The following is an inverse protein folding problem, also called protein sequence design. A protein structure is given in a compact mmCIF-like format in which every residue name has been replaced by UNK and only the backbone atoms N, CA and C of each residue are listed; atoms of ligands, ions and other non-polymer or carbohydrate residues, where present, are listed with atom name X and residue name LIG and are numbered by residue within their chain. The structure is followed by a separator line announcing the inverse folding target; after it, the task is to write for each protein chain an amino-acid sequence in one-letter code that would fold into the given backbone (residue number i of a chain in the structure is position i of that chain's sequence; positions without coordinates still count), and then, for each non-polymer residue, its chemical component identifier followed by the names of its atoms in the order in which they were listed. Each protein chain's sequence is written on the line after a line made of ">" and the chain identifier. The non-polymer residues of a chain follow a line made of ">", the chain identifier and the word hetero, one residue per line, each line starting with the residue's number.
data_IF_877521546677
#
_entry.id   IF_877521546677
#
_cell.length_a   1.000
_cell.length_b   1.000
_cell.length_c   1.000
_cell.angle_alpha   90.00
_cell.angle_beta   90.00
_cell.angle_gamma   90.00
#
_symmetry.space_group_name_H-M   'P 1'
#
loop_
_entity.id
_entity.type
_entity.pdbx_description
1 polymer ?
#
# COMPACT_ATOMS: atom_id res chain seq x y z
N UNK A 1 -26.84 -4.80 3.22
CA UNK A 1 -25.83 -5.29 3.58
C UNK A 1 -26.16 -6.13 5.01
N UNK A 2 -25.29 -7.26 5.09
CA UNK A 2 -25.53 -7.76 6.70
C UNK A 2 -24.15 -7.15 6.87
N UNK A 3 -24.35 -7.86 8.92
CA UNK A 3 -23.28 -7.19 9.34
C UNK A 3 -21.73 -7.63 8.75
N UNK A 4 -21.53 -8.59 8.05
CA UNK A 4 -20.76 -9.22 8.13
C UNK A 4 -19.38 -8.20 6.58
N UNK A 5 -20.88 -7.46 5.54
CA UNK A 5 -20.03 -6.58 5.00
C UNK A 5 -19.79 -5.53 5.26
N UNK A 6 -20.08 -4.68 6.76
CA UNK A 6 -19.82 -3.72 7.47
C UNK A 6 -18.04 -4.03 8.32
N UNK A 7 -18.01 -5.43 8.51
CA UNK A 7 -16.73 -6.09 9.41
C UNK A 7 -16.32 -5.71 8.17
N UNK A 8 -16.07 -6.30 6.66
CA UNK A 8 -15.22 -6.13 5.85
C UNK A 8 -14.84 -4.63 5.51
N UNK A 9 -15.67 -3.89 5.70
CA UNK A 9 -15.24 -2.41 5.22
C UNK A 9 -14.69 -1.68 6.38
N UNK A 10 -14.91 -1.94 7.51
CA UNK A 10 -13.91 -1.68 8.80
C UNK A 10 -12.45 -2.15 8.63
N UNK A 11 -12.43 -3.72 8.21
CA UNK A 11 -11.19 -4.26 8.21
C UNK A 11 -10.37 -3.57 7.24
N UNK A 12 -10.64 -3.00 6.45
CA UNK A 12 -10.15 -2.52 4.99
C UNK A 12 -9.64 -0.86 5.39
N UNK A 13 -10.07 -0.31 6.41
CA UNK A 13 -9.70 1.37 6.77
C UNK A 13 -8.78 0.88 7.96
N UNK A 14 -8.91 0.33 8.80
CA UNK A 14 -7.95 -0.69 9.86
C UNK A 14 -6.32 -1.41 8.93
N UNK A 15 -6.54 -1.94 7.77
CA UNK A 15 -5.75 -2.28 7.31
C UNK A 15 -4.54 -1.29 6.78
N UNK A 16 -5.11 -0.05 6.16
CA UNK A 16 -4.91 0.95 5.55
C UNK A 16 -4.10 1.83 6.46
N UNK A 17 -4.09 1.97 8.46
CA UNK A 17 -3.31 2.66 9.12
C UNK A 17 -2.21 1.95 9.94
N UNK A 18 -1.12 2.58 9.21
CA UNK A 18 0.24 1.91 9.50
C UNK A 18 0.65 2.11 11.40
N UNK A 19 1.47 1.26 11.73
CA UNK A 19 1.79 1.42 12.96
C UNK A 19 2.70 2.60 13.03
N UNK A 20 2.71 3.30 13.80
CA UNK A 20 3.12 4.72 14.27
C UNK A 20 4.33 4.70 14.24
N UNK A 21 5.56 3.65 14.76
CA UNK A 21 6.67 3.34 14.88
C UNK A 21 7.34 3.11 13.55
N UNK A 22 6.51 2.42 12.50
CA UNK A 22 6.68 2.03 11.29
C UNK A 22 6.70 3.36 10.12
N UNK A 23 5.54 4.49 10.53
CA UNK A 23 5.73 5.53 10.18
C UNK A 23 6.98 6.20 10.34
N UNK A 24 7.26 6.23 11.68
CA UNK A 24 8.09 6.77 12.32
C UNK A 24 9.50 6.42 11.28
N UNK A 25 9.76 5.23 11.66
CA UNK A 25 11.02 4.68 11.02
C UNK A 25 11.20 4.88 9.75
N UNK A 26 10.19 4.94 8.84
CA UNK A 26 9.77 4.83 7.55
C UNK A 26 10.07 6.77 7.10
N UNK A 27 10.12 7.67 7.62
CA UNK A 27 10.17 8.91 7.71
C UNK A 27 12.10 8.88 7.83
N UNK A 28 12.52 8.57 8.76
CA UNK A 28 14.08 8.17 9.40
C UNK A 28 15.03 7.79 7.86
N UNK A 29 14.04 7.11 8.10
CA UNK A 29 14.64 6.36 6.39
C UNK A 29 14.94 6.80 4.87
N UNK A 30 13.78 7.67 5.07
CA UNK A 30 14.07 8.55 3.94
C UNK A 30 14.55 9.82 4.22
N UNK A 31 15.09 10.18 4.83
CA UNK A 31 15.64 11.65 5.40
C UNK A 31 17.19 11.49 5.22
N UNK A 32 17.14 10.26 5.56
CA UNK A 32 18.54 9.75 5.55
C UNK A 32 19.30 9.32 4.04
N UNK A 33 18.95 10.18 3.03
CA UNK A 33 19.09 9.44 2.10
C UNK A 33 19.48 10.64 1.14
N UNK A 34 20.51 10.87 0.27
CA UNK A 34 21.13 11.83 -0.93
C UNK A 34 20.19 12.36 -1.10
N UNK A 35 21.03 13.81 -1.45
CA UNK A 35 20.24 14.99 -2.06
C UNK A 35 18.92 14.68 -3.45
N UNK A 36 19.19 13.32 -4.25
CA UNK A 36 18.81 13.44 -5.00
C UNK A 36 18.50 11.55 -4.43
N UNK A 37 17.64 11.37 -4.56
CA UNK A 37 17.23 9.38 -4.22
C UNK A 37 16.11 8.81 -5.11
N UNK A 38 16.02 8.01 -5.08
CA UNK A 38 14.47 6.76 -5.70
C UNK A 38 14.40 6.18 -4.88
N UNK A 39 13.09 5.25 -4.83
CA UNK A 39 12.68 4.60 -3.65
C UNK A 39 11.64 3.87 -4.45
N UNK A 40 11.48 2.52 -4.08
CA UNK A 40 10.58 1.38 -4.66
C UNK A 40 9.36 1.68 -3.25
N UNK A 41 8.27 2.01 -4.06
CA UNK A 41 7.03 1.53 -2.56
C UNK A 41 6.58 0.23 -2.10
N UNK A 42 7.00 -1.13 -2.58
CA UNK A 42 7.10 -2.33 -2.35
C UNK A 42 8.72 -2.62 -1.23
N UNK A 43 9.69 -1.92 -1.81
CA UNK A 43 10.81 -1.97 -0.97
C UNK A 43 9.99 -0.92 0.74
N UNK A 44 9.93 -0.34 0.33
CA UNK A 44 9.48 0.32 1.62
C UNK A 44 8.32 -0.18 1.80
N UNK A 45 7.46 -0.46 1.40
CA UNK A 45 6.23 -1.40 2.34
C UNK A 45 6.53 -3.11 3.33
N UNK A 46 7.50 -3.31 2.21
CA UNK A 46 7.60 -4.70 3.30
C UNK A 46 8.83 -4.24 4.76
N UNK A 47 9.99 -3.28 4.49
CA UNK A 47 11.17 -2.76 5.20
C UNK A 47 10.02 -2.24 6.57
N UNK A 48 8.84 -1.59 6.27
CA UNK A 48 8.09 -0.72 6.94
C UNK A 48 6.96 -1.31 7.84
N UNK A 49 6.57 -2.58 6.90
CA UNK A 49 4.97 -3.38 7.38
C UNK A 49 4.20 -1.94 6.20
N UNK A 50 4.29 -1.17 5.99
CA UNK A 50 2.71 -0.20 5.40
C UNK A 50 2.54 -1.41 4.05
N UNK A 51 1.26 -0.71 4.26
CA UNK A 51 0.61 -0.94 2.68
C UNK A 51 1.02 0.04 1.37
N UNK A 52 0.84 -0.77 0.13
CA UNK A 52 1.63 0.18 -0.67
C UNK A 52 1.04 1.50 -1.05
N UNK A 53 -0.60 1.58 -0.89
CA UNK A 53 -1.24 2.86 -1.09
C UNK A 53 -0.77 3.92 0.18
N UNK A 54 -0.35 3.25 1.36
CA UNK A 54 -0.70 4.06 2.38
C UNK A 54 1.31 4.65 2.33
N UNK A 55 1.67 3.54 1.86
CA UNK A 55 3.04 4.04 1.53
C UNK A 55 3.45 5.47 0.56
N UNK A 56 2.30 5.66 -0.32
CA UNK A 56 1.86 6.50 -1.74
C UNK A 56 1.79 7.58 -1.02
N UNK A 57 0.74 7.87 0.24
CA UNK A 57 0.46 8.64 0.96
C UNK A 57 1.20 9.10 1.86
N UNK A 58 1.90 8.37 2.37
CA UNK A 58 2.97 9.27 3.16
C UNK A 58 3.89 9.77 2.55
N UNK A 59 4.66 9.25 1.41
CA UNK A 59 5.23 10.01 0.18
C UNK A 59 4.66 11.30 -0.40
N UNK A 60 3.33 11.39 -0.32
CA UNK A 60 2.56 12.47 -0.80
C UNK A 60 2.58 13.96 0.52
N UNK A 61 1.94 13.38 1.59
CA UNK A 61 2.01 14.13 2.77
C UNK A 61 3.89 14.75 3.15
N UNK A 62 4.99 13.73 2.86
CA UNK A 62 6.07 14.67 2.91
C UNK A 62 6.06 15.66 1.76
N UNK A 63 5.54 15.56 0.52
CA UNK A 63 6.08 16.40 -0.45
C UNK A 63 5.07 17.70 0.07
N UNK A 64 3.58 17.68 0.41
CA UNK A 64 3.09 18.74 0.74
C UNK A 64 3.69 19.64 1.96
N UNK A 65 4.10 18.96 2.73
CA UNK A 65 4.94 19.51 3.77
C UNK A 65 6.32 19.83 3.71
N UNK A 66 6.59 20.00 2.24
CA UNK A 66 8.13 20.74 2.29
C UNK A 66 9.23 19.90 2.14
N UNK A 67 9.42 18.41 2.44
CA UNK A 67 9.96 17.81 2.85
C UNK A 67 10.64 16.83 1.60
N UNK A 68 10.29 16.63 0.76
CA UNK A 68 10.80 16.37 -0.28
C UNK A 68 9.81 16.84 -1.78
N UNK A 69 10.21 16.72 -3.10
CA UNK A 69 9.90 16.89 -4.24
C UNK A 69 9.91 15.90 -5.49
N UNK A 70 8.93 15.24 -6.04
CA UNK A 70 9.22 14.54 -7.05
C UNK A 70 9.64 15.01 -7.95
N UNK A 71 10.21 13.85 -8.49
CA UNK A 71 11.02 13.65 -9.55
C UNK A 71 10.43 13.00 -10.91
N UNK A 72 9.46 12.57 -10.54
CA UNK A 72 8.91 11.93 -11.67
C UNK A 72 8.82 10.06 -10.89
N UNK A 73 8.27 8.94 -11.89
CA UNK A 73 8.34 7.78 -11.90
C UNK A 73 9.56 7.25 -12.89
N UNK A 74 9.85 6.37 -12.64
CA UNK A 74 11.03 6.06 -13.75
C UNK A 74 11.30 4.25 -13.98
N UNK A 75 11.26 3.93 -14.36
CA UNK A 75 11.78 1.93 -14.07
C UNK A 75 13.54 1.67 -13.86
N UNK A 76 13.79 0.94 -12.83
CA UNK A 76 15.17 0.64 -12.66
C UNK A 76 16.00 0.13 -13.53
N UNK A 77 14.91 -0.88 -14.22
CA UNK A 77 15.30 -1.84 -15.03
C UNK A 77 13.89 -2.08 -16.23
N UNK A 78 14.90 -2.81 -17.48
CA UNK A 78 14.54 -3.23 -18.93
C UNK A 78 14.66 -4.66 -18.64
N UNK A 79 13.46 -5.68 -18.68
CA UNK A 79 13.66 -7.03 -19.72
C UNK A 79 13.66 -6.63 -21.31
N UNK A 80 14.18 -7.40 -21.65
CA UNK A 80 13.72 -7.91 -23.24
C UNK A 80 14.24 -9.57 -23.91
N UNK A 81 13.42 -9.73 -24.29
CA UNK A 81 13.31 -11.05 -25.22
C UNK A 81 14.06 -10.73 -26.43
N UNK A 82 15.43 -11.13 -26.89
CA UNK A 82 15.64 -10.92 -28.17
C UNK A 82 15.13 -11.60 -29.23
N UNK A 83 14.72 -11.34 -30.28
CA UNK A 83 13.60 -12.34 -31.55
C UNK A 83 15.03 -12.23 -32.76
N UNK A 84 16.18 -11.40 -32.84
CA UNK A 84 16.91 -11.23 -33.72
C UNK A 84 18.29 -11.52 -32.63
N UNK A 85 19.73 -12.53 -33.33
CA UNK A 85 20.88 -11.63 -32.49
C UNK A 85 21.63 -10.59 -32.75
N UNK A 86 22.45 -10.56 -31.45
CA UNK A 86 22.79 -9.39 -31.65
C UNK A 86 23.73 -8.94 -32.98
N UNK A 87 24.01 -9.61 -33.48
CA UNK A 87 24.80 -9.89 -35.16
C UNK A 87 24.45 -9.14 -36.38
N UNK A 88 22.67 -9.98 -36.12
CA UNK A 88 21.92 -9.38 -37.09
C UNK A 88 21.64 -7.89 -36.62
N UNK A 89 20.97 -7.70 -35.30
CA UNK A 89 20.65 -6.05 -34.84
C UNK A 89 21.84 -4.93 -35.44
N UNK A 90 23.41 -5.33 -35.21
CA UNK A 90 24.56 -4.51 -35.27
C UNK A 90 24.69 -4.11 -36.68
N UNK A 91 24.46 -5.02 -37.61
CA UNK A 91 24.65 -5.23 -39.07
C UNK A 91 23.92 -4.06 -39.72
N UNK A 92 22.88 -3.15 -38.81
CA UNK A 92 22.06 -2.23 -39.95
C UNK A 92 22.48 -1.16 -39.47
N UNK A 93 23.19 -0.53 -38.49
CA UNK A 93 23.86 0.44 -38.18
C UNK A 93 25.03 1.11 -38.26
N UNK A 94 25.41 2.31 -38.11
CA UNK A 94 26.73 2.82 -38.40
C UNK A 94 27.37 2.33 -37.16
N UNK A 95 28.78 2.45 -37.47
CA UNK A 95 29.93 1.71 -36.77
C UNK A 95 30.09 2.60 -35.07
N UNK A 96 29.32 4.08 -34.82
CA UNK A 96 29.19 4.56 -33.89
C UNK A 96 27.61 4.11 -32.98
N UNK A 97 26.55 3.75 -33.65
CA UNK A 97 25.59 2.93 -33.18
C UNK A 97 26.11 1.50 -32.66
N UNK A 98 26.46 0.96 -33.84
CA UNK A 98 27.02 -0.32 -33.40
C UNK A 98 28.13 -0.23 -32.33
N UNK A 99 28.54 0.62 -31.60
CA UNK A 99 29.53 0.52 -30.70
C UNK A 99 28.67 0.69 -29.09
N UNK A 100 27.49 1.56 -29.29
CA UNK A 100 26.86 2.21 -28.44
C UNK A 100 26.25 0.71 -28.10
N UNK A 101 25.26 -0.07 -29.03
CA UNK A 101 24.63 -0.99 -28.77
C UNK A 101 25.29 -2.27 -28.06
N UNK A 102 26.87 -2.63 -28.77
CA UNK A 102 27.53 -3.45 -28.24
C UNK A 102 27.56 -3.31 -26.30
N UNK A 103 27.97 -2.04 -26.20
CA UNK A 103 28.43 -1.67 -25.03
C UNK A 103 26.65 -1.78 -23.51
N UNK A 104 25.80 -1.03 -24.43
CA UNK A 104 24.78 -1.57 -23.79
C UNK A 104 24.39 -2.77 -23.91
N UNK A 105 24.43 -4.00 -24.78
CA UNK A 105 23.77 -5.18 -24.71
C UNK A 105 24.66 -5.82 -23.57
N UNK A 106 26.20 -5.70 -23.52
CA UNK A 106 27.25 -6.21 -22.09
C UNK A 106 26.84 -5.80 -21.14
N UNK A 107 26.05 -4.80 -21.32
CA UNK A 107 25.27 -4.42 -19.64
C UNK A 107 24.03 -5.41 -19.18
N UNK A 108 23.51 -6.30 -20.40
CA UNK A 108 22.48 -6.87 -20.07
C UNK A 108 22.62 -8.93 -19.45
N UNK A 109 22.23 -8.72 -18.03
CA UNK A 109 22.44 -10.43 -17.85
C UNK A 109 21.52 -11.30 -18.54
N UNK A 110 22.09 -12.17 -19.04
CA UNK A 110 20.87 -13.01 -19.65
C UNK A 110 20.65 -14.21 -18.91
N UNK A 111 19.09 -14.41 -19.16
CA UNK A 111 18.30 -15.31 -18.45
C UNK A 111 17.74 -16.31 -19.69
N UNK A 112 17.16 -17.51 -19.65
CA UNK A 112 16.78 -17.88 -20.80
C UNK A 112 16.05 -17.78 -21.33
N UNK A 113 15.84 -16.95 -20.81
CA UNK A 113 14.13 -16.32 -22.00
C UNK A 113 14.35 -14.97 -22.30
N UNK A 114 14.01 -14.29 -20.89
CA UNK A 114 14.48 -12.90 -20.99
C UNK A 114 16.03 -12.30 -20.13
N UNK A 115 16.21 -11.54 -20.80
CA UNK A 115 17.42 -10.69 -20.75
C UNK A 115 16.96 -9.51 -19.39
N UNK A 116 17.82 -9.02 -18.56
CA UNK A 116 17.74 -7.89 -17.76
C UNK A 116 18.91 -6.64 -18.32
N UNK A 117 18.76 -5.33 -18.21
CA UNK A 117 19.35 -4.80 -18.34
C UNK A 117 19.17 -3.55 -17.19
N UNK A 118 20.23 -2.77 -16.60
CA UNK A 118 20.23 -1.89 -15.10
C UNK A 118 20.65 -0.69 -16.03
N UNK A 119 19.33 0.21 -15.92
CA UNK A 119 19.34 1.49 -16.92
C UNK A 119 20.74 2.44 -16.40
N UNK A 120 20.82 1.84 -14.58
CA UNK A 120 21.86 3.38 -14.23
C UNK A 120 23.66 2.74 -14.75
N UNK A 121 23.30 1.37 -14.44
CA UNK A 121 24.53 0.71 -15.24
C UNK A 121 25.17 0.77 -16.41
N UNK A 122 23.66 0.87 -16.81
CA UNK A 122 23.77 1.44 -19.00
C UNK A 122 24.39 2.53 -18.94
N UNK A 123 23.58 3.48 -18.16
CA UNK A 123 24.20 5.43 -18.25
C UNK A 123 25.62 5.15 -18.14
N UNK A 124 26.03 4.73 -17.04
CA UNK A 124 27.49 4.82 -16.79
C UNK A 124 28.45 4.23 -17.72
N UNK A 125 28.20 2.67 -18.21
CA UNK A 125 29.30 2.04 -18.97
C UNK A 125 29.02 2.52 -20.69
N UNK A 126 27.68 3.76 -20.68
CA UNK A 126 27.59 4.08 -21.98
C UNK A 126 27.33 5.29 -22.30
N UNK A 127 27.84 5.98 -21.00
CA UNK A 127 28.40 7.58 -21.16
C UNK A 127 27.25 8.56 -21.37
N UNK A 128 26.06 7.18 -22.02
CA UNK A 128 24.84 8.42 -22.58
C UNK A 128 23.99 8.54 -21.34
N UNK A 129 23.22 9.50 -21.94
CA UNK A 129 21.88 9.77 -21.54
C UNK A 129 20.52 9.04 -21.24
N UNK A 130 19.90 8.79 -19.84
CA UNK A 130 18.99 7.76 -20.14
C UNK A 130 18.12 7.61 -20.67
N UNK A 131 17.76 8.95 -21.36
CA UNK A 131 16.50 8.82 -22.46
C UNK A 131 16.96 8.53 -23.67
N UNK A 132 18.84 8.61 -23.96
CA UNK A 132 19.17 8.02 -25.75
C UNK A 132 19.22 5.86 -24.94
N UNK A 133 18.99 5.65 -23.82
CA UNK A 133 19.46 4.14 -24.10
C UNK A 133 17.62 3.54 -23.98
N UNK A 134 16.81 4.01 -23.59
CA UNK A 134 15.55 3.81 -23.06
C UNK A 134 14.62 4.38 -25.03
N UNK A 135 15.40 5.45 -25.62
CA UNK A 135 15.06 5.13 -27.47
C UNK A 135 15.72 4.36 -28.01
N UNK A 136 16.87 3.90 -27.93
CA UNK A 136 17.40 2.98 -28.19
C UNK A 136 16.79 1.70 -28.33
N UNK A 137 16.48 0.83 -27.23
CA UNK A 137 15.71 -0.06 -26.97
C UNK A 137 14.25 0.10 -27.60
N UNK A 138 13.31 1.32 -27.21
CA UNK A 138 12.01 1.31 -27.83
C UNK A 138 11.95 0.80 -29.18
N UNK A 139 13.01 1.82 -29.75
CA UNK A 139 13.37 1.72 -31.40
C UNK A 139 13.91 0.15 -31.94
N UNK A 140 14.63 -1.18 -31.01
CA UNK A 140 14.71 -2.20 -31.24
C UNK A 140 13.09 -3.00 -31.00
N UNK A 141 12.19 -2.37 -30.09
CA UNK A 141 11.17 -3.09 -30.17
C UNK A 141 10.01 -2.94 -31.35
N UNK A 142 10.62 -1.85 -31.64
CA UNK A 142 9.43 -0.89 -32.55
C UNK A 142 9.80 -2.11 -33.77
N UNK A 143 11.47 -2.45 -34.51
CA UNK A 143 11.99 -2.75 -35.63
C UNK A 143 11.52 -4.46 -35.50
N UNK A 144 10.99 -5.17 -34.15
CA UNK A 144 10.71 -6.52 -34.35
C UNK A 144 12.02 -6.99 -33.92
N UNK A 145 12.79 -6.76 -33.09
CA UNK A 145 14.43 -7.36 -32.82
C UNK A 145 14.30 -7.92 -31.62
N UNK A 146 13.61 -7.13 -30.50
CA UNK A 146 13.13 -7.59 -29.41
C UNK A 146 11.51 -7.37 -28.71
N UNK A 147 11.14 -7.82 -27.85
CA UNK A 147 10.21 -7.41 -26.81
C UNK A 147 10.63 -7.24 -25.49
N UNK A 148 10.32 -5.77 -25.35
CA UNK A 148 10.55 -5.11 -23.92
C UNK A 148 9.35 -5.06 -22.77
N UNK A 149 9.49 -5.31 -21.83
CA UNK A 149 9.03 -5.22 -20.29
C UNK A 149 9.96 -4.56 -19.33
N UNK A 150 8.97 -3.35 -18.76
CA UNK A 150 9.60 -2.45 -17.98
C UNK A 150 9.49 -3.28 -16.52
N UNK A 151 10.51 -3.19 -15.79
CA UNK A 151 10.23 -3.75 -14.24
C UNK A 151 10.78 -2.68 -13.25
N UNK A 152 10.90 -2.85 -12.21
CA UNK A 152 11.40 -2.16 -10.99
C UNK A 152 11.23 -0.66 -11.38
N UNK A 153 9.64 -0.44 -11.16
CA UNK A 153 9.27 0.67 -10.98
C UNK A 153 9.36 1.72 -9.39
N UNK A 154 10.23 2.58 -9.80
CA UNK A 154 10.54 3.55 -8.49
C UNK A 154 10.09 4.77 -8.70
N UNK A 155 9.92 5.18 -7.63
CA UNK A 155 9.44 6.89 -7.47
C UNK A 155 10.99 7.63 -6.97
N UNK A 156 11.40 8.77 -7.89
CA UNK A 156 12.43 9.25 -7.49
C UNK A 156 11.85 10.67 -6.89
N UNK A 157 12.67 11.70 -6.36
CA UNK A 157 12.89 12.68 -5.15
C UNK A 157 14.01 13.35 -4.86
N UNK A 158 13.52 14.63 -5.00
CA UNK A 158 14.70 15.45 -4.13
C UNK A 158 14.56 16.03 -3.07
N UNK A 159 15.50 15.79 -1.72
CA UNK A 159 15.10 16.69 -0.77
C UNK A 159 15.29 17.63 -0.62
N UNK A 160 14.27 18.64 -0.19
CA UNK A 160 14.17 19.95 0.10
C UNK A 160 15.14 20.64 1.22
N UNK A 161 15.91 21.58 0.87
CA UNK A 161 16.47 22.15 2.38
C UNK A 161 15.36 22.16 3.39
N UNK A 162 15.53 21.38 4.70
CA UNK A 162 14.42 21.55 5.59
C UNK A 162 14.55 22.73 6.42
N UNK A 163 15.51 23.46 6.49
CA UNK A 163 15.63 24.90 7.37
C UNK A 163 15.86 24.18 8.96
N UNK A 164 15.25 25.14 9.88
CA UNK A 164 14.82 24.86 10.96
C UNK A 164 13.70 23.89 10.86
N UNK A 165 12.80 23.25 10.31
CA UNK A 165 12.38 22.35 10.49
C UNK A 165 11.99 21.21 11.65
N UNK A 166 11.07 21.22 12.54
CA UNK A 166 11.00 20.25 13.89
C UNK A 166 10.40 19.09 13.05
N UNK A 167 11.47 18.20 12.83
CA UNK A 167 11.35 17.01 12.33
C UNK A 167 10.68 15.69 13.52
N UNK A 168 10.98 16.11 14.86
CA UNK A 168 10.16 15.43 15.77
C UNK A 168 8.59 15.76 15.72
N UNK A 169 8.14 17.19 15.29
CA UNK A 169 6.96 17.47 15.30
C UNK A 169 6.58 17.12 14.00
N UNK A 170 7.10 16.83 13.14
CA UNK A 170 6.59 16.54 11.64
C UNK A 170 6.24 15.01 11.44
N UNK A 171 6.93 14.48 12.50
CA UNK A 171 6.45 12.90 12.29
C UNK A 171 5.12 12.52 13.24
N UNK A 172 5.26 13.40 14.63
CA UNK A 172 4.03 13.52 14.94
C UNK A 172 2.85 13.64 14.50
N UNK A 173 2.76 14.62 13.34
CA UNK A 173 1.84 15.41 12.61
C UNK A 173 1.67 14.46 11.60
N UNK A 174 2.75 13.57 10.74
CA UNK A 174 2.16 12.42 9.70
C UNK A 174 1.46 11.36 10.83
N UNK A 175 2.05 10.82 11.70
CA UNK A 175 1.39 10.02 12.70
C UNK A 175 -0.05 9.86 12.84
N UNK A 176 -0.28 11.22 13.13
CA UNK A 176 -1.79 11.96 13.77
C UNK A 176 -2.59 12.45 12.67
N UNK A 177 -2.04 12.36 11.41
CA UNK A 177 -2.67 12.55 9.76
C UNK A 177 -3.58 10.46 9.83
N UNK A 178 -2.73 9.93 9.98
CA UNK A 178 -2.92 8.51 9.87
C UNK A 178 -4.36 8.08 10.54
N UNK A 179 -3.93 8.22 12.04
CA UNK A 179 -5.05 8.26 12.91
C UNK A 179 -5.70 8.77 12.88
N UNK A 180 -6.37 10.18 12.89
CA UNK A 180 -7.23 10.69 12.68
C UNK A 180 -8.13 10.25 10.61
N UNK A 181 -7.31 10.27 10.07
CA UNK A 181 -7.88 9.59 8.64
C UNK A 181 -8.79 8.06 9.24
N UNK A 182 -8.40 7.31 9.97
CA UNK A 182 -9.07 5.94 10.71
C UNK A 182 -10.32 6.36 11.00
N UNK A 183 -9.88 7.46 11.71
CA UNK A 183 -11.22 7.92 13.03
C UNK A 183 -12.29 8.30 12.10
N UNK A 184 -11.76 9.46 10.81
CA UNK A 184 -13.26 10.18 10.13
C UNK A 184 -13.55 8.38 9.22
N UNK A 185 -12.61 7.90 8.76
CA UNK A 185 -13.57 6.61 7.75
C UNK A 185 -14.13 6.02 8.44
N UNK A 186 -13.91 5.58 9.86
CA UNK A 186 -15.06 4.67 10.62
C UNK A 186 -15.85 5.36 11.22
N UNK A 187 -16.13 6.62 11.27
CA UNK A 187 -17.00 7.58 11.47
C UNK A 187 -17.97 8.00 10.02
N UNK A 188 -17.31 7.83 9.12
CA UNK A 188 -18.45 8.03 8.31
C UNK A 188 -18.97 6.11 7.50
N UNK A 189 -18.18 5.21 8.03
CA UNK A 189 -19.09 4.03 7.83
C UNK A 189 -20.06 4.10 8.90
N UNK A 190 -20.10 4.09 10.52
CA UNK A 190 -21.26 4.52 11.47
C UNK A 190 -22.14 5.29 10.93
N UNK A 191 -22.35 6.89 10.42
CA UNK A 191 -23.18 7.16 9.61
C UNK A 191 -23.87 6.53 8.65
N UNK A 192 -23.32 5.96 8.04
CA UNK A 192 -24.22 4.71 6.85
C UNK A 192 -24.83 4.13 7.74
N UNK A 193 -24.49 3.22 8.68
CA UNK A 193 -24.96 1.58 10.07
C UNK A 193 -26.63 2.92 10.98
N UNK A 194 -25.93 4.38 11.16
CA UNK A 194 -26.87 5.08 11.81
C UNK A 194 -27.98 5.60 11.08
N UNK A 195 -27.98 5.47 9.46
CA UNK A 195 -28.97 5.73 8.04
C UNK A 195 -30.00 4.41 8.23
N UNK A 196 -29.15 3.49 8.32
CA UNK A 196 -29.74 2.03 7.59
C UNK A 196 -30.42 1.50 9.30
N UNK A 197 -30.23 2.09 10.47
CA UNK A 197 -30.59 1.70 11.50
C UNK A 197 -31.79 2.80 11.76
N UNK A 198 -31.95 4.08 11.55
CA UNK A 198 -32.74 5.44 11.31
C UNK A 198 -34.50 4.76 11.66
N UNK A 199 -35.15 4.76 12.87
CA UNK A 199 -36.20 5.30 13.16
C UNK A 199 -37.09 5.72 12.39
N UNK A 200 -36.94 6.17 11.26
CA UNK A 200 -37.30 7.23 10.18
C UNK A 200 -37.68 7.65 8.98
N UNK A 201 -37.44 8.37 7.75
CA UNK A 201 -37.38 8.69 6.66
C UNK A 201 -35.96 8.61 6.53
N UNK A 202 -35.51 7.77 5.74
CA UNK A 202 -33.97 7.92 5.51
C UNK A 202 -33.41 8.23 4.33
N UNK A 203 -34.50 8.98 3.66
CA UNK A 203 -34.24 10.13 2.49
C UNK A 203 -34.29 11.26 3.60
N UNK A 204 -34.71 11.90 4.13
CA UNK A 204 -34.81 12.66 5.09
C UNK A 204 -33.78 12.74 5.95
N UNK A 205 -32.86 11.62 6.54
CA UNK A 205 -32.22 11.55 7.08
C UNK A 205 -30.18 11.59 6.20
N UNK A 206 -30.70 11.69 5.12
CA UNK A 206 -29.55 11.36 3.88
C UNK A 206 -29.36 13.09 3.54
N UNK A 207 -30.93 13.77 3.23
CA UNK A 207 -30.91 15.23 2.90
C UNK A 207 -30.41 16.00 3.96
N UNK A 208 -30.40 15.31 5.36
CA UNK A 208 -30.24 16.54 6.31
C UNK A 208 -28.43 15.94 6.70
N UNK A 209 -27.73 14.99 6.34
CA UNK A 209 -26.62 15.18 6.09
C UNK A 209 -25.75 15.95 5.17
N UNK A 210 -26.56 15.98 4.14
CA UNK A 210 -26.17 17.33 3.19
C UNK A 210 -26.42 18.48 3.28
N UNK A 211 -26.92 19.01 4.45
CA UNK A 211 -27.44 20.14 4.82
C UNK A 211 -28.80 20.73 4.35
N UNK A 212 -29.80 19.47 3.55
CA UNK A 212 -31.01 19.89 3.25
C UNK A 212 -31.86 19.52 3.78
N UNK A 213 -33.29 20.14 4.66
CA UNK A 213 -34.07 19.56 5.06
C UNK A 213 -35.50 18.75 4.23
N UNK A 214 -35.98 18.14 4.10
CA UNK A 214 -37.41 17.64 4.08
C UNK A 214 -38.92 17.75 4.90
N UNK A 215 -39.38 18.27 4.24
CA UNK A 215 -40.78 19.15 4.85
C UNK A 215 -41.55 17.95 5.21
N UNK A 216 -42.01 16.88 4.55
CA UNK A 216 -42.20 15.90 4.72
C UNK A 216 -41.63 14.40 4.20
N UNK A 217 -41.70 13.15 5.09
CA UNK A 217 -41.71 11.93 4.89
C UNK A 217 -41.53 11.90 3.47
N UNK A 218 -40.66 11.38 2.95
CA UNK A 218 -40.44 10.81 1.52
C UNK A 218 -41.44 9.77 0.49
N UNK A 219 -42.34 9.18 1.63
CA UNK A 219 -43.52 8.59 0.78
C UNK A 219 -42.84 7.51 0.13
N UNK A 220 -41.33 7.07 0.14
CA UNK A 220 -41.03 5.70 -0.70
C UNK A 220 -39.74 4.98 -0.44
N UNK A 221 -39.75 5.29 1.08
CA UNK A 221 -38.57 4.89 1.61
C UNK A 221 -38.99 3.50 2.15
N UNK A 222 -38.32 2.44 2.78
CA UNK A 222 -38.70 1.23 3.28
C UNK A 222 -39.87 2.05 4.65
N UNK A 223 -38.87 2.79 5.59
CA UNK A 223 -39.69 3.37 6.74
C UNK A 223 -40.76 3.92 6.54
N UNK A 224 -41.08 4.75 5.31
CA UNK A 224 -42.65 5.46 4.62
C UNK A 224 -43.54 4.77 4.29
N UNK A 225 -43.23 3.23 3.70
CA UNK A 225 -43.53 2.54 2.96
C UNK A 225 -44.53 1.39 3.94
N UNK A 226 -43.58 0.73 4.61
CA UNK A 226 -43.51 -0.36 5.59
C UNK A 226 -43.87 -0.07 7.04
N UNK A 227 -43.34 1.27 7.83
CA UNK A 227 -43.51 2.20 9.27
C UNK A 227 -42.22 1.36 9.51
N UNK A 228 -41.02 0.57 9.54
CA UNK A 228 -39.76 0.13 9.81
C UNK A 228 -38.75 0.22 8.94
N UNK A 229 -37.33 0.02 9.60
CA UNK A 229 -36.28 -0.12 8.88
C UNK A 229 -35.80 -1.71 9.26
N UNK A 230 -35.48 -2.47 8.61
CA UNK A 230 -34.25 -3.65 8.88
C UNK A 230 -33.13 -3.29 9.99
N UNK A 231 -32.54 -3.86 11.21
CA UNK A 231 -31.77 -3.10 11.43
C UNK A 231 -30.56 -4.01 11.24
N UNK A 232 -29.50 -3.61 10.81
CA UNK A 232 -28.08 -3.77 10.80
C UNK A 232 -27.97 -4.12 12.29
N UNK A 233 -27.42 -5.57 12.48
CA UNK A 233 -27.46 -6.03 13.78
C UNK A 233 -25.29 -6.40 13.73
N UNK A 234 -24.91 -5.92 14.33
CA UNK A 234 -23.49 -6.64 14.86
C UNK A 234 -23.35 -7.93 15.60
N UNK A 235 -22.20 -8.62 15.22
CA UNK A 235 -21.74 -9.67 15.72
C UNK A 235 -20.54 -9.47 16.49
N UNK A 236 -20.39 -9.68 18.24
CA UNK A 236 -19.80 -8.83 19.21
C UNK A 236 -18.98 -10.00 19.80
N UNK A 237 -19.14 -11.33 19.41
CA UNK A 237 -18.48 -11.99 20.54
C UNK A 237 -17.46 -12.39 20.16
N UNK A 238 -15.83 -11.92 20.95
CA UNK A 238 -14.70 -12.18 20.63
C UNK A 238 -14.04 -13.34 21.62
N UNK A 239 -14.52 -13.21 22.27
CA UNK A 239 -14.22 -14.16 23.31
C UNK A 239 -14.62 -16.10 23.49
N UNK A 240 -15.53 -15.94 22.57
CA UNK A 240 -16.14 -17.32 22.02
C UNK A 240 -15.31 -17.81 20.73
N UNK A 241 -14.72 -16.54 20.09
CA UNK A 241 -13.98 -17.26 19.03
C UNK A 241 -12.44 -18.22 19.35
N UNK A 242 -11.76 -17.06 20.21
CA UNK A 242 -10.61 -17.56 20.86
C UNK A 242 -10.40 -17.87 21.80
N UNK A 243 -10.46 -19.58 21.94
CA UNK A 243 -10.22 -20.41 22.57
C UNK A 243 -8.96 -20.08 23.30
N UNK A 244 -8.59 -21.27 24.62
CA UNK A 244 -7.02 -21.85 25.41
C UNK A 244 -6.30 -21.81 24.36
N UNK A 245 -6.66 -22.70 23.22
CA UNK A 245 -5.33 -23.07 22.20
C UNK A 245 -5.14 -22.29 21.40
N UNK A 246 -6.09 -21.90 20.56
CA UNK A 246 -6.10 -21.01 19.97
C UNK A 246 -5.11 -19.63 20.38
N UNK A 247 -4.91 -18.94 21.88
CA UNK A 247 -4.17 -18.17 22.13
C UNK A 247 -2.80 -18.31 22.96
N UNK A 248 -2.41 -20.08 23.25
CA UNK A 248 -1.50 -20.51 23.29
C UNK A 248 -0.76 -20.38 21.92
N UNK A 249 -1.70 -21.07 20.87
CA UNK A 249 -0.77 -20.74 19.52
C UNK A 249 -0.70 -19.68 18.74
N UNK A 250 -0.95 -18.59 19.45
CA UNK A 250 -0.66 -16.95 18.75
C UNK A 250 0.12 -16.56 19.69
N UNK A 251 0.17 -17.31 20.99
CA UNK A 251 1.51 -16.34 21.77
C UNK A 251 3.18 -17.52 21.21
N UNK A 252 3.12 -18.36 20.69
CA UNK A 252 3.77 -19.20 20.08
C UNK A 252 4.30 -18.69 18.69
N UNK A 253 3.43 -18.21 17.97
CA UNK A 253 3.39 -17.56 16.68
C UNK A 253 4.44 -16.14 16.79
N UNK A 254 3.56 -15.44 17.79
CA UNK A 254 4.29 -13.94 18.57
C UNK A 254 5.43 -14.44 19.00
N UNK A 255 5.91 -14.76 19.81
CA UNK A 255 8.08 -15.86 20.36
C UNK A 255 7.86 -15.51 18.71
N UNK A 256 8.18 -16.43 17.65
CA UNK A 256 8.24 -16.85 16.23
C UNK A 256 8.42 -15.83 15.90
N UNK A 257 7.72 -15.20 15.71
CA UNK A 257 7.72 -13.58 14.39
C UNK A 257 7.51 -12.34 15.53
N UNK A 258 8.20 -12.01 16.18
CA UNK A 258 7.90 -11.29 16.81
C UNK A 258 8.32 -9.09 15.98
N UNK A 259 8.41 -9.54 14.92
CA UNK A 259 8.98 -8.49 13.48
C UNK A 259 7.19 -8.40 13.52
N UNK A 260 6.07 -9.22 12.74
CA UNK A 260 5.17 -9.52 12.35
C UNK A 260 3.75 -9.44 13.29
N UNK A 261 4.16 -10.09 14.75
CA UNK A 261 2.85 -10.34 15.59
C UNK A 261 2.83 -9.39 16.75
N UNK A 262 4.22 -8.40 17.40
CA UNK A 262 4.85 -7.67 18.63
C UNK A 262 3.44 -6.91 18.94
N UNK A 263 2.77 -5.90 17.71
CA UNK A 263 2.27 -4.84 18.39
C UNK A 263 0.56 -5.47 18.43
N UNK A 264 -0.47 -5.33 19.37
CA UNK A 264 -1.72 -5.30 19.29
C UNK A 264 -2.34 -5.41 17.67
N UNK A 265 -2.16 -4.26 17.06
CA UNK A 265 -2.57 -3.78 15.75
C UNK A 265 -2.15 -4.97 14.98
N UNK A 266 -0.81 -5.41 14.88
CA UNK A 266 -0.27 -6.57 14.00
C UNK A 266 -1.12 -7.89 14.26
N UNK A 267 -1.05 -8.15 15.56
CA UNK A 267 -1.95 -9.15 15.50
C UNK A 267 -2.95 -9.38 15.61
N UNK A 268 -4.11 -8.37 15.53
CA UNK A 268 -5.42 -8.35 15.22
C UNK A 268 -5.70 -8.26 13.64
N UNK A 269 -4.75 -7.40 13.37
CA UNK A 269 -4.68 -7.52 11.56
C UNK A 269 -4.52 -8.93 11.11
N UNK A 270 -3.77 -10.29 11.68
CA UNK A 270 -3.31 -11.41 11.72
C UNK A 270 -4.61 -12.18 11.32
N UNK A 271 -5.06 -12.27 13.11
CA UNK A 271 -6.69 -12.39 13.21
C UNK A 271 -7.69 -12.67 12.29
N UNK A 272 -7.77 -10.96 12.06
CA UNK A 272 -8.64 -10.72 10.99
C UNK A 272 -8.51 -10.54 10.05
N UNK A 273 -7.70 -11.67 8.86
CA UNK A 273 -7.40 -11.84 8.03
C UNK A 273 -7.02 -11.17 6.86
N UNK A 274 -6.69 -9.77 7.51
CA UNK A 274 -5.56 -8.34 7.09
C UNK A 274 -4.43 -8.48 6.35
N UNK A 275 -4.07 -9.00 5.30
CA UNK A 275 -3.12 -8.47 4.83
C UNK A 275 -1.79 -7.54 4.88
N UNK A 276 -0.70 -7.85 5.41
CA UNK A 276 -0.01 -6.89 5.15
C UNK A 276 1.63 -7.59 4.55
N UNK A 277 2.07 -6.28 4.34
CA UNK A 277 3.66 -6.81 3.57
C UNK A 277 4.76 -7.91 4.63
N UNK A 278 4.56 -7.60 5.76
CA UNK A 278 5.45 -8.74 6.63
C UNK A 278 4.76 -10.26 6.59
N UNK A 279 2.97 -9.74 6.82
CA UNK A 279 2.40 -11.01 6.80
C UNK A 279 2.72 -12.00 5.89
N UNK A 280 3.22 -11.48 4.67
CA UNK A 280 3.54 -11.96 3.59
C UNK A 280 4.59 -12.42 3.23
N UNK A 281 5.34 -11.70 3.92
CA UNK A 281 7.11 -11.92 3.80
C UNK A 281 7.34 -13.16 4.63
N UNK A 282 6.84 -13.53 5.64
CA UNK A 282 6.84 -14.50 6.44
C UNK A 282 6.26 -15.44 6.12
N UNK A 283 5.01 -15.68 5.92
CA UNK A 283 4.02 -16.41 5.17
C UNK A 283 2.98 -16.84 6.30
N UNK A 284 2.94 -15.96 7.38
CA UNK A 284 1.73 -15.72 7.67
C UNK A 284 0.31 -15.93 7.54
N UNK A 285 0.13 -15.40 6.32
CA UNK A 285 -1.22 -15.53 5.88
C UNK A 285 -1.16 -16.65 5.20
N UNK A 286 -0.74 -17.85 5.62
CA UNK A 286 -0.88 -19.71 4.96
C UNK A 286 -1.05 -20.22 6.71
N UNK A 287 -1.20 -19.65 7.87
CA UNK A 287 -1.51 -20.19 8.87
C UNK A 287 -2.94 -20.51 9.34
N UNK A 288 -2.75 -21.55 9.86
CA UNK A 288 -4.61 -21.58 10.26
C UNK A 288 -4.95 -20.45 10.92
N UNK A 289 -4.36 -19.59 11.77
CA UNK A 289 -4.95 -18.60 12.53
C UNK A 289 -5.07 -16.94 12.04
N UNK A 290 -4.07 -16.92 10.73
CA UNK A 290 -5.04 -15.80 9.73
C UNK A 290 -6.74 -16.11 9.39
N UNK A 291 -7.03 -14.44 10.18
CA UNK A 291 -8.08 -14.89 9.34
C UNK A 291 -9.31 -15.77 10.12
N UNK A 292 -9.16 -16.19 11.42
CA UNK A 292 -10.10 -17.44 12.40
C UNK A 292 -10.83 -15.84 12.43
N UNK A 293 -10.77 -14.90 12.90
CA UNK A 293 -11.91 -13.92 13.28
C UNK A 293 -12.38 -13.08 12.66
N UNK A 294 -12.13 -13.08 10.80
CA UNK A 294 -12.67 -11.91 10.53
C UNK A 294 -13.92 -11.63 10.23
N UNK A 295 -14.48 -12.06 10.97
CA UNK A 295 -16.27 -11.76 11.25
C UNK A 295 -16.52 -10.91 12.59
N UNK A 296 -15.22 -11.08 13.29
CA UNK A 296 -15.32 -9.81 14.54
C UNK A 296 -14.86 -8.48 14.44
N UNK A 297 -15.05 -7.81 14.78
CA UNK A 297 -14.81 -6.18 14.92
C UNK A 297 -13.29 -6.15 14.86
N UNK A 298 -12.53 -5.49 14.64
CA UNK A 298 -10.90 -5.42 14.21
C UNK A 298 -11.23 -4.86 15.82
N UNK A 299 -11.71 -3.79 16.47
CA UNK A 299 -11.48 -2.70 17.43
C UNK A 299 -11.25 -3.94 18.64
N UNK A 300 -12.49 -4.53 18.71
CA UNK A 300 -12.81 -5.55 19.96
C UNK A 300 -11.59 -6.71 20.01
N UNK A 301 -11.21 -7.02 18.64
CA UNK A 301 -9.78 -7.62 18.94
C UNK A 301 -8.69 -7.62 19.40
N UNK A 302 -8.70 -5.60 19.13
CA UNK A 302 -7.25 -5.17 19.65
C UNK A 302 -7.51 -4.69 20.76
N UNK A 303 -8.66 -4.62 20.88
CA UNK A 303 -8.38 -4.37 22.67
C UNK A 303 -8.50 -5.83 23.47
N UNK A 304 -9.03 -6.91 23.04
CA UNK A 304 -8.93 -7.97 23.78
C UNK A 304 -7.20 -8.45 23.87
N UNK A 305 -6.76 -7.92 22.66
CA UNK A 305 -5.20 -8.79 22.65
C UNK A 305 -4.61 -7.88 23.71
N UNK A 306 -4.64 -6.67 23.42
CA UNK A 306 -4.36 -5.64 24.68
C UNK A 306 -4.42 -6.13 26.23
N UNK A 307 -5.61 -6.92 26.64
CA UNK A 307 -5.81 -7.39 27.65
C UNK A 307 -5.22 -8.73 28.22
N UNK A 308 -5.12 -9.33 27.03
CA UNK A 308 -5.07 -11.01 26.86
C UNK A 308 -3.63 -11.62 26.85
N UNK A 309 -3.18 -10.89 26.00
CA UNK A 309 -1.85 -11.84 25.33
C UNK A 309 -0.69 -10.70 25.33
#
# INVERSE_FOLDING_TARGET
>A
GNGSDLVTLENFVYGDTPDEDMVRGCIDYLLDQEHFFSCSVYELGNLFDIRPLVVKTLLTYLELEGVIKSTGPFYAEYKFKPLKSSAEILARFDAERQTFLRTLFSCAVKKQVWFTIDLDQAVQKTGSPRKRIITALDYLEQSGDLILQVTGARLGFRCLDAGDMDIPALKEKLVHRFIRREENDLHRLQLVVDMVNHSGCRTGFLLNYFGEDLEKDCGHCSFCLDGENTALVREESVAATLDSQRIEQLNNLRKKFPEALQSPRQAARFLCGISSPRLIRTKLTRDALFGSCQELSFAGIMDWIRENV
#
